data_IF_088686073014
#
_entry.id   IF_088686073014
#
_cell.length_a   1.000
_cell.length_b   1.000
_cell.length_c   1.000
_cell.angle_alpha   90.00
_cell.angle_beta   90.00
_cell.angle_gamma   90.00
#
_symmetry.space_group_name_H-M   'P 1'
#
loop_
_entity.id
_entity.type
_entity.pdbx_description
1 polymer ?
#
# COMPACT_ATOMS: atom_id res chain seq x y z
N UNK A 1 -8.53 -6.83 36.95
CA UNK A 1 -7.62 -7.46 35.51
C UNK A 1 -7.65 -6.06 34.55
N UNK A 2 -6.37 -6.08 33.55
CA UNK A 2 -6.56 -4.70 32.93
C UNK A 2 -7.15 -4.88 31.60
N UNK A 3 -8.15 -4.55 31.07
CA UNK A 3 -8.85 -4.85 29.91
C UNK A 3 -7.94 -4.89 28.92
N UNK A 4 -7.33 -4.39 28.55
CA UNK A 4 -5.98 -3.68 27.55
C UNK A 4 -5.37 -4.84 27.12
N UNK A 5 -4.98 -5.97 28.07
CA UNK A 5 -4.04 -6.60 27.99
C UNK A 5 -4.82 -7.92 27.79
N UNK A 6 -6.08 -7.91 28.13
CA UNK A 6 -7.04 -9.13 27.71
C UNK A 6 -7.54 -8.81 26.63
N UNK A 7 -7.88 -7.77 25.69
CA UNK A 7 -8.09 -8.15 24.54
C UNK A 7 -6.81 -8.25 23.92
N UNK A 8 -5.12 -8.06 24.35
CA UNK A 8 -4.29 -7.98 23.38
C UNK A 8 -3.89 -9.30 23.41
N UNK A 9 -4.33 -10.15 24.36
CA UNK A 9 -3.93 -11.36 24.45
C UNK A 9 -4.52 -12.30 23.44
N UNK A 10 -6.11 -12.11 23.67
CA UNK A 10 -6.74 -12.41 22.60
C UNK A 10 -6.24 -12.52 21.17
N UNK A 11 -6.56 -11.07 20.69
CA UNK A 11 -5.48 -10.66 19.84
C UNK A 11 -4.70 -11.78 19.03
N UNK A 12 -3.70 -11.79 20.29
CA UNK A 12 -2.56 -12.52 19.58
C UNK A 12 -3.09 -13.57 19.04
N UNK A 13 -3.95 -14.71 19.26
CA UNK A 13 -4.67 -15.67 19.08
C UNK A 13 -4.89 -15.99 18.08
N UNK A 14 -5.43 -14.68 17.13
CA UNK A 14 -5.91 -14.30 15.87
C UNK A 14 -4.55 -14.49 14.91
N UNK A 15 -4.90 -14.84 13.42
CA UNK A 15 -4.45 -14.94 12.44
C UNK A 15 -3.59 -13.41 12.38
N UNK A 16 -2.19 -13.15 12.25
CA UNK A 16 -1.66 -12.09 11.65
C UNK A 16 -0.90 -12.27 10.61
N UNK A 17 -0.83 -11.27 10.11
CA UNK A 17 -0.82 -11.36 7.79
C UNK A 17 0.14 -10.70 7.78
N UNK A 18 1.51 -10.49 7.10
CA UNK A 18 2.71 -9.41 7.10
C UNK A 18 2.25 -8.83 5.44
N UNK A 19 1.87 -7.69 4.86
CA UNK A 19 1.14 -7.35 3.57
C UNK A 19 2.28 -5.97 3.20
N UNK A 20 3.38 -6.35 3.66
CA UNK A 20 4.47 -5.52 3.31
C UNK A 20 5.62 -6.82 2.63
N UNK A 21 6.10 -5.92 1.49
CA UNK A 21 7.54 -6.68 1.13
C UNK A 21 9.00 -6.95 1.61
N UNK A 22 9.18 -7.91 1.67
CA UNK A 22 10.57 -7.51 2.50
C UNK A 22 11.50 -7.22 1.29
N UNK A 23 11.96 -6.09 2.30
CA UNK A 23 13.33 -4.92 0.88
C UNK A 23 15.11 -5.54 1.21
N UNK A 24 15.37 -5.34 -0.08
CA UNK A 24 16.94 -5.15 -0.02
C UNK A 24 17.46 -4.75 -1.18
N UNK A 25 18.99 -4.87 -1.44
CA UNK A 25 19.21 -4.02 -2.74
C UNK A 25 18.64 -4.46 -3.91
N UNK A 26 18.55 -5.84 -3.82
CA UNK A 26 17.95 -5.87 -5.62
C UNK A 26 16.24 -5.61 -5.57
N UNK A 27 16.00 -5.16 -4.48
CA UNK A 27 14.20 -4.52 -4.52
C UNK A 27 13.99 -3.76 -5.53
N UNK A 28 12.74 -3.46 -6.02
CA UNK A 28 12.27 -2.63 -7.77
C UNK A 28 12.39 -1.95 -6.93
N UNK A 29 12.17 -0.39 -7.83
CA UNK A 29 11.84 0.73 -7.78
C UNK A 29 11.35 1.38 -9.32
N UNK A 30 10.67 2.61 -8.93
CA UNK A 30 10.43 3.10 -9.91
C UNK A 30 11.63 4.10 -11.03
N UNK A 31 11.71 3.77 -12.11
CA UNK A 31 12.95 3.69 -13.03
C UNK A 31 13.03 5.30 -13.01
N UNK A 32 12.08 5.77 -13.06
CA UNK A 32 12.02 7.43 -13.47
C UNK A 32 13.24 8.38 -11.56
N UNK A 33 13.42 6.98 -10.51
CA UNK A 33 13.99 7.68 -9.60
C UNK A 33 15.96 7.40 -10.26
N UNK A 34 16.98 8.14 -9.59
CA UNK A 34 18.41 7.62 -10.26
C UNK A 34 18.87 6.17 -9.59
N UNK A 35 19.68 6.12 -10.49
CA UNK A 35 20.58 4.58 -9.82
C UNK A 35 21.59 5.10 -9.08
N UNK A 36 21.64 4.15 -7.80
CA UNK A 36 22.22 4.22 -6.44
C UNK A 36 21.49 5.16 -5.72
N UNK A 37 20.12 5.45 -5.80
CA UNK A 37 19.12 5.64 -4.64
C UNK A 37 19.25 5.05 -3.64
N UNK A 38 19.38 3.38 -3.76
CA UNK A 38 19.23 2.08 -2.69
C UNK A 38 20.27 2.12 -2.73
N UNK A 39 20.54 2.08 -1.49
CA UNK A 39 21.66 1.42 -0.33
C UNK A 39 21.44 0.80 1.14
N UNK A 40 20.79 -0.52 0.94
CA UNK A 40 20.50 -1.15 2.39
C UNK A 40 21.57 -2.05 2.81
N UNK A 41 21.54 -1.68 4.07
CA UNK A 41 22.39 -2.40 5.26
C UNK A 41 24.25 -2.49 4.87
N UNK A 42 24.25 -1.58 4.66
CA UNK A 42 25.92 -0.62 4.74
C UNK A 42 26.56 -0.61 5.72
N UNK A 43 27.24 -1.54 6.23
CA UNK A 43 28.25 -1.53 7.26
C UNK A 43 29.29 -0.53 7.65
N UNK A 44 28.71 0.40 8.49
CA UNK A 44 29.76 1.61 9.17
C UNK A 44 30.67 0.96 10.33
N UNK A 45 30.36 0.30 11.05
CA UNK A 45 31.10 -0.24 11.77
C UNK A 45 30.56 -1.83 11.95
N UNK A 46 31.58 -2.39 11.98
CA UNK A 46 31.40 -3.78 12.43
C UNK A 46 32.36 -4.50 14.00
N UNK A 47 32.17 -5.87 13.95
CA UNK A 47 32.45 -6.40 15.71
C UNK A 47 34.32 -6.19 15.47
N UNK A 48 34.80 -6.39 14.33
CA UNK A 48 35.72 -6.00 14.59
C UNK A 48 36.72 -4.78 14.91
N UNK A 49 35.90 -3.67 15.23
CA UNK A 49 36.09 -2.25 15.63
C UNK A 49 36.66 -2.25 16.90
N UNK A 50 38.05 -1.49 16.74
CA UNK A 50 38.57 -1.45 18.04
C UNK A 50 37.63 -0.16 19.21
N UNK A 51 37.03 0.66 18.56
CA UNK A 51 36.32 1.79 19.77
C UNK A 51 35.22 1.05 20.23
N UNK A 52 34.79 0.12 19.50
CA UNK A 52 33.12 -0.51 19.73
C UNK A 52 32.74 -1.99 18.96
N UNK A 53 32.72 -2.83 19.52
CA UNK A 53 32.33 -4.32 19.41
C UNK A 53 30.83 -3.92 18.90
N UNK A 54 30.55 -3.28 17.53
CA UNK A 54 28.68 -3.10 17.56
C UNK A 54 28.68 -3.47 16.17
N UNK A 55 27.79 -4.03 15.20
CA UNK A 55 27.80 -3.74 13.83
C UNK A 55 26.49 -2.53 14.15
N UNK A 56 27.10 -0.89 13.25
CA UNK A 56 26.08 -0.50 13.02
C UNK A 56 25.93 -0.58 11.32
N UNK A 57 24.80 -0.21 11.07
CA UNK A 57 24.07 -0.27 9.20
C UNK A 57 23.53 1.51 9.28
N UNK A 58 23.90 1.71 7.86
CA UNK A 58 23.07 2.87 7.25
C UNK A 58 22.02 1.94 6.12
N UNK A 59 21.06 2.99 5.76
CA UNK A 59 19.94 2.65 4.64
C UNK A 59 19.47 3.61 4.21
N UNK A 60 19.72 3.96 2.93
CA UNK A 60 19.40 4.95 2.17
C UNK A 60 18.23 4.52 0.85
N UNK A 61 17.22 5.18 0.56
CA UNK A 61 16.24 4.64 -0.47
C UNK A 61 15.25 5.72 -0.47
N UNK A 62 14.50 6.18 -1.62
CA UNK A 62 13.55 6.71 -1.81
C UNK A 62 12.28 6.59 -1.11
N UNK A 63 11.59 7.29 -0.50
CA UNK A 63 10.39 7.29 -0.41
C UNK A 63 9.30 6.30 -0.67
N UNK A 64 8.95 6.68 -1.97
CA UNK A 64 8.53 5.64 -2.41
C UNK A 64 9.22 4.36 -2.94
N UNK A 65 9.29 3.28 -1.75
CA UNK A 65 10.04 2.11 -2.18
C UNK A 65 10.05 0.81 -1.41
N UNK A 66 9.26 -0.33 -2.52
CA UNK A 66 8.60 -1.22 -2.11
C UNK A 66 7.02 -1.11 -1.52
N UNK A 67 6.88 -1.79 -0.01
CA UNK A 67 5.40 -1.48 0.34
C UNK A 67 5.46 -0.42 0.79
N UNK A 68 4.56 0.89 0.67
CA UNK A 68 5.14 2.24 0.84
C UNK A 68 3.66 2.84 1.11
N UNK A 69 3.71 4.26 2.10
CA UNK A 69 2.74 4.78 2.22
C UNK A 69 2.89 6.21 1.77
N UNK A 70 1.54 6.77 1.06
CA UNK A 70 1.95 8.01 0.13
C UNK A 70 0.86 9.16 1.29
N UNK A 71 1.62 10.38 1.33
CA UNK A 71 1.03 11.48 2.35
C UNK A 71 0.58 12.45 0.93
N UNK A 72 -0.57 13.06 1.42
CA UNK A 72 -1.33 14.10 -0.15
C UNK A 72 -0.13 14.99 -0.71
N UNK A 73 0.73 15.38 -0.05
CA UNK A 73 2.07 16.50 -0.54
C UNK A 73 2.75 15.56 -1.38
N UNK A 74 2.66 14.08 -1.78
CA UNK A 74 2.94 13.50 -2.88
C UNK A 74 2.87 13.98 -4.19
N UNK A 75 1.47 14.48 -4.66
CA UNK A 75 1.03 15.10 -5.79
C UNK A 75 0.19 16.43 -5.43
N UNK A 76 0.00 16.94 -4.18
CA UNK A 76 -0.40 18.29 -4.36
C UNK A 76 0.41 18.75 -3.14
N UNK A 77 0.96 20.23 -4.27
CA UNK A 77 1.70 20.88 -3.49
C UNK A 77 1.04 21.90 -2.28
N UNK A 78 2.25 21.67 -1.13
CA UNK A 78 1.57 22.33 0.11
C UNK A 78 0.62 21.59 0.86
N UNK A 79 0.17 20.63 0.50
CA UNK A 79 -0.80 19.04 1.00
C UNK A 79 -0.13 19.02 2.44
N UNK A 80 -0.67 18.00 3.55
CA UNK A 80 0.26 17.33 4.66
C UNK A 80 1.05 16.35 3.97
N UNK A 81 2.10 16.44 5.04
CA UNK A 81 3.54 15.32 4.51
C UNK A 81 3.32 14.55 6.01
N UNK A 82 4.12 13.31 6.01
CA UNK A 82 3.99 12.10 7.17
C UNK A 82 3.65 13.21 8.30
N UNK A 83 4.57 14.09 9.09
CA UNK A 83 4.24 14.71 10.35
C UNK A 83 2.95 15.48 10.68
N UNK A 84 2.14 15.23 9.85
CA UNK A 84 0.53 15.55 10.13
C UNK A 84 -0.31 14.14 10.49
N UNK A 85 0.21 13.15 10.26
CA UNK A 85 -0.40 12.34 10.76
C UNK A 85 -0.10 11.65 12.44
N UNK A 86 -0.78 10.85 12.95
CA UNK A 86 -0.73 10.28 14.32
C UNK A 86 -0.84 8.96 14.31
N UNK A 87 -0.53 8.69 15.50
CA UNK A 87 -0.49 7.24 15.80
C UNK A 87 -1.56 6.36 15.65
N UNK A 88 -3.41 7.50 15.82
CA UNK A 88 -4.35 7.06 15.31
C UNK A 88 -4.85 6.34 13.76
N UNK A 89 -4.35 7.05 12.62
CA UNK A 89 -3.96 7.54 11.32
C UNK A 89 -3.23 6.21 11.25
N UNK A 90 -2.68 5.29 11.59
CA UNK A 90 -2.05 4.00 11.38
C UNK A 90 -3.09 2.22 11.66
N UNK A 91 -4.16 2.90 11.93
CA UNK A 91 -4.82 1.21 12.41
C UNK A 91 -6.33 1.81 11.81
N UNK A 92 -6.73 0.84 11.02
CA UNK A 92 -7.90 1.13 10.45
C UNK A 92 -8.81 -0.44 10.53
N UNK A 93 -9.94 -0.08 10.21
CA UNK A 93 -10.84 -1.33 9.83
C UNK A 93 -10.55 -1.55 8.18
N UNK A 94 -10.17 -3.21 8.19
CA UNK A 94 -9.89 -3.37 6.46
C UNK A 94 -10.69 -4.14 6.06
N UNK A 95 -11.41 -3.64 4.64
CA UNK A 95 -12.11 -4.45 4.05
C UNK A 95 -11.34 -5.08 2.55
N UNK A 96 -11.27 -6.00 2.04
CA UNK A 96 -10.36 -6.66 0.85
C UNK A 96 -11.42 -6.74 0.13
N UNK A 97 -11.26 -5.95 -1.54
CA UNK A 97 -12.08 -5.91 -2.54
C UNK A 97 -11.34 -6.89 -3.36
N UNK A 98 -11.56 -7.87 -3.72
CA UNK A 98 -11.18 -8.77 -4.74
C UNK A 98 -11.30 -8.81 -6.06
N UNK A 99 -11.33 -8.95 -6.67
CA UNK A 99 -11.06 -8.49 -8.36
C UNK A 99 -10.36 -9.65 -9.46
N UNK A 100 -9.44 -10.74 -8.70
CA UNK A 100 -8.95 -11.48 -9.07
C UNK A 100 -9.31 -12.41 -10.26
N UNK A 101 -10.72 -12.88 -10.15
CA UNK A 101 -11.58 -13.59 -11.31
C UNK A 101 -11.49 -12.35 -12.67
N UNK A 102 -11.63 -11.04 -12.48
CA UNK A 102 -12.17 -10.00 -13.60
C UNK A 102 -10.40 -9.47 -14.11
N UNK A 103 -9.42 -9.53 -13.31
CA UNK A 103 -8.49 -9.55 -13.99
C UNK A 103 -7.58 -10.66 -14.52
N UNK A 104 -7.78 -11.88 -14.39
CA UNK A 104 -7.92 -12.75 -15.18
C UNK A 104 -8.74 -12.76 -16.51
N UNK A 105 -9.62 -12.52 -16.45
CA UNK A 105 -10.52 -11.99 -17.97
C UNK A 105 -9.89 -10.58 -18.88
N UNK A 106 -9.26 -9.84 -17.81
CA UNK A 106 -8.51 -8.61 -18.38
C UNK A 106 -7.63 -7.65 -17.82
N UNK A 107 -6.47 -8.20 -17.83
CA UNK A 107 -5.00 -7.33 -17.02
C UNK A 107 -5.60 -5.81 -16.60
N UNK A 108 -6.31 -5.01 -17.71
CA UNK A 108 -6.47 -3.67 -17.47
C UNK A 108 -7.49 -3.36 -16.76
N UNK A 109 -8.08 -4.43 -15.70
CA UNK A 109 -9.65 -4.12 -15.27
C UNK A 109 -9.48 -3.43 -14.00
N UNK A 110 -10.07 -2.13 -14.36
CA UNK A 110 -10.13 -0.86 -13.42
C UNK A 110 -11.46 -1.47 -12.34
N UNK A 111 -11.22 -1.52 -11.36
CA UNK A 111 -12.38 -1.63 -10.06
C UNK A 111 -13.62 -0.94 -9.84
N UNK A 112 -14.79 -1.23 -10.30
CA UNK A 112 -16.03 -0.34 -10.42
C UNK A 112 -16.53 -0.77 -9.21
N UNK A 113 -17.51 0.70 -8.78
CA UNK A 113 -18.20 0.79 -7.94
C UNK A 113 -19.31 -0.55 -7.73
N UNK A 114 -19.92 -1.24 -8.89
CA UNK A 114 -20.58 -2.38 -9.00
C UNK A 114 -19.64 -3.43 -8.37
N UNK A 115 -18.46 -3.51 -8.20
CA UNK A 115 -18.09 -4.91 -7.27
C UNK A 115 -17.59 -4.60 -6.01
N UNK A 116 -17.80 -3.48 -5.65
CA UNK A 116 -17.55 -2.85 -4.01
C UNK A 116 -19.34 -3.28 -3.73
N UNK A 117 -19.94 -2.83 -4.77
CA UNK A 117 -21.47 -2.49 -3.89
C UNK A 117 -21.59 -4.50 -3.94
N UNK A 118 -21.20 -5.38 -4.77
CA UNK A 118 -21.48 -7.08 -4.85
C UNK A 118 -20.64 -7.39 -3.33
N UNK A 119 -19.53 -6.68 -3.04
CA UNK A 119 -18.84 -7.13 -2.00
C UNK A 119 -19.67 -6.55 -0.74
N UNK A 120 -20.52 -5.75 -0.83
CA UNK A 120 -20.86 -4.99 0.35
C UNK A 120 -22.49 -5.98 0.58
N UNK A 121 -22.73 -6.17 -0.91
CA UNK A 121 -24.25 -7.25 0.17
C UNK A 121 -24.00 -8.83 0.30
N UNK A 122 -22.76 -8.82 0.16
CA UNK A 122 -22.24 -10.08 0.85
C UNK A 122 -21.83 -9.68 2.07
N UNK A 123 -21.12 -8.93 2.63
CA UNK A 123 -20.19 -8.85 3.62
C UNK A 123 -20.88 -7.41 4.73
N UNK A 124 -21.71 -6.69 4.10
CA UNK A 124 -22.39 -5.28 4.46
C UNK A 124 -21.34 -4.29 4.20
N UNK A 125 -22.05 -3.55 4.70
CA UNK A 125 -21.72 -1.82 4.28
C UNK A 125 -20.39 -1.36 4.65
N UNK A 126 -18.87 -1.08 4.06
CA UNK A 126 -17.91 -0.50 4.22
C UNK A 126 -18.13 0.45 5.17
N UNK A 127 -17.35 0.37 6.21
CA UNK A 127 -17.17 1.21 7.77
C UNK A 127 -17.09 2.38 7.74
N UNK A 128 -17.47 3.62 8.13
CA UNK A 128 -16.73 4.66 8.28
C UNK A 128 -15.41 4.61 8.89
N UNK A 129 -14.54 5.07 8.17
CA UNK A 129 -12.97 5.31 8.45
C UNK A 129 -12.18 3.73 8.09
N UNK A 130 -12.74 3.42 7.42
CA UNK A 130 -11.80 2.08 6.35
C UNK A 130 -10.76 2.48 5.84
N UNK A 131 -9.91 1.54 5.95
CA UNK A 131 -8.83 1.02 4.89
C UNK A 131 -9.32 0.21 3.58
N UNK A 132 -9.37 0.30 2.69
CA UNK A 132 -10.06 -0.37 1.32
C UNK A 132 -8.79 -0.98 0.85
N UNK A 133 -8.60 -2.16 1.04
CA UNK A 133 -7.76 -3.04 0.12
C UNK A 133 -8.10 -3.40 -1.18
N UNK A 134 -7.66 -3.52 -2.55
CA UNK A 134 -7.76 -3.95 -3.68
C UNK A 134 -6.69 -5.06 -3.81
N UNK A 135 -7.49 -6.45 -3.69
CA UNK A 135 -6.93 -7.57 -4.58
C UNK A 135 -6.91 -8.00 -5.64
N UNK A 136 -5.61 -7.93 -6.18
CA UNK A 136 -5.65 -8.15 -7.53
C UNK A 136 -4.20 -9.62 -7.82
N UNK A 137 -4.24 -9.94 -6.57
CA UNK A 137 -2.79 -10.91 -7.12
C UNK A 137 -1.72 -10.25 -7.85
N UNK A 138 -1.74 -9.21 -8.42
CA UNK A 138 -0.22 -8.32 -8.78
C UNK A 138 0.97 -8.72 -7.96
N UNK A 139 0.50 -8.24 -6.28
CA UNK A 139 1.68 -8.98 -5.91
C UNK A 139 2.98 -10.07 -5.80
N UNK A 140 2.42 -11.17 -6.88
CA UNK A 140 3.19 -12.46 -7.29
C UNK A 140 4.01 -12.32 -7.89
N UNK A 141 4.00 -10.83 -8.42
CA UNK A 141 5.10 -10.11 -9.83
C UNK A 141 6.83 -10.34 -8.81
N UNK A 142 6.32 -10.12 -7.77
CA UNK A 142 7.43 -9.54 -6.73
C UNK A 142 8.26 -10.44 -6.33
N UNK A 143 9.70 -10.16 -7.04
CA UNK A 143 10.40 -8.88 -7.40
C UNK A 143 10.59 -8.31 -8.84
N UNK A 144 10.32 -8.97 -9.70
CA UNK A 144 10.60 -8.88 -11.07
C UNK A 144 9.67 -7.51 -11.44
N UNK A 145 10.63 -6.15 -11.54
CA UNK A 145 10.12 -4.75 -11.90
C UNK A 145 9.49 -4.85 -13.51
N UNK A 146 9.91 -5.76 -14.89
CA UNK A 146 9.37 -5.71 -15.85
C UNK A 146 7.59 -6.35 -15.49
N UNK A 147 7.61 -7.55 -14.45
CA UNK A 147 5.91 -8.28 -14.52
C UNK A 147 5.48 -7.18 -13.62
N UNK A 148 6.08 -6.40 -12.61
CA UNK A 148 4.82 -5.58 -12.04
C UNK A 148 4.55 -4.10 -12.58
N UNK A 149 5.16 -3.41 -13.53
CA UNK A 149 4.90 -2.50 -14.70
C UNK A 149 4.15 -3.41 -15.88
N UNK A 150 4.09 -4.78 -15.84
CA UNK A 150 3.18 -5.67 -17.13
C UNK A 150 3.84 -4.81 -18.31
N UNK A 151 5.22 -4.64 -18.45
CA UNK A 151 5.28 -4.34 -19.85
C UNK A 151 5.63 -5.30 -20.79
N UNK A 152 4.44 -4.88 -21.84
CA UNK A 152 4.40 -5.73 -23.36
C UNK A 152 5.59 -4.95 -24.34
N UNK A 153 5.63 -6.47 -25.20
CA UNK A 153 6.76 -6.00 -26.40
C UNK A 153 6.58 -4.71 -26.89
N UNK A 154 5.11 -4.16 -26.96
CA UNK A 154 4.85 -2.75 -27.73
C UNK A 154 5.70 -1.80 -26.68
N UNK A 155 5.85 -2.12 -25.54
CA UNK A 155 6.38 -1.38 -24.30
C UNK A 155 5.09 -0.45 -23.68
N UNK A 156 4.10 -0.90 -23.73
CA UNK A 156 2.70 -0.60 -23.27
C UNK A 156 3.07 -0.77 -21.56
N UNK A 157 2.17 -0.63 -21.29
CA UNK A 157 2.16 -1.05 -19.30
C UNK A 157 0.59 -2.13 -19.46
N UNK A 158 0.76 -2.52 -18.78
CA UNK A 158 -0.70 -3.65 -18.53
C UNK A 158 -0.89 -3.91 -16.83
N UNK A 159 -1.35 -3.35 -16.09
CA UNK A 159 -2.00 -4.08 -14.77
C UNK A 159 -3.34 -3.64 -14.39
N UNK A 160 -3.87 -3.44 -13.38
CA UNK A 160 -5.03 -3.55 -13.07
C UNK A 160 -4.97 -2.32 -12.16
N UNK A 161 -5.93 -1.72 -11.64
CA UNK A 161 -6.42 -0.82 -10.05
C UNK A 161 -7.55 0.10 -10.17
N UNK A 162 -7.06 0.86 -9.34
CA UNK A 162 -8.67 1.91 -9.44
C UNK A 162 -9.38 2.40 -10.43
N UNK A 163 -10.35 2.77 -10.20
CA UNK A 163 -10.96 3.37 -11.46
C UNK A 163 -11.54 4.82 -10.66
N UNK A 164 -11.73 6.16 -11.05
CA UNK A 164 -11.96 7.36 -10.37
C UNK A 164 -13.40 7.18 -9.91
N UNK A 165 -14.67 6.58 -10.42
CA UNK A 165 -15.85 6.30 -9.34
C UNK A 165 -15.80 5.47 -8.39
N UNK A 166 -15.08 3.98 -8.92
CA UNK A 166 -14.73 3.68 -7.56
C UNK A 166 -14.12 4.13 -6.39
N UNK A 167 -12.77 4.79 -6.62
CA UNK A 167 -12.52 5.59 -5.47
C UNK A 167 -13.52 6.60 -4.78
N UNK A 168 -13.83 7.74 -5.76
CA UNK A 168 -15.18 8.48 -5.49
C UNK A 168 -16.59 7.51 -4.51
N UNK A 169 -16.46 6.38 -4.82
CA UNK A 169 -17.53 5.99 -4.29
C UNK A 169 -16.95 5.39 -2.59
N UNK A 170 -16.21 4.88 -2.43
CA UNK A 170 -15.58 4.75 -1.09
C UNK A 170 -15.34 5.79 0.28
N UNK A 171 -15.06 6.75 -0.99
CA UNK A 171 -14.30 7.88 0.00
C UNK A 171 -15.89 8.91 0.09
N UNK A 172 -16.85 9.39 -0.93
CA UNK A 172 -17.95 10.35 -0.62
C UNK A 172 -19.23 9.70 -0.55
N UNK A 173 -19.35 8.18 -0.48
CA UNK A 173 -20.21 7.72 -0.36
C UNK A 173 -19.87 6.74 1.55
N UNK A 174 -19.21 6.41 1.37
CA UNK A 174 -18.54 4.95 2.47
C UNK A 174 -17.51 5.71 3.62
N UNK A 175 -17.35 7.47 3.42
CA UNK A 175 -15.95 8.22 4.21
C UNK A 175 -15.06 6.82 4.95
N UNK A 176 -14.72 6.31 3.90
CA UNK A 176 -13.01 5.66 3.75
C UNK A 176 -11.93 6.44 4.11
N UNK A 177 -11.04 5.80 5.01
CA UNK A 177 -9.85 6.78 5.88
C UNK A 177 -8.67 6.56 4.42
N UNK A 178 -8.98 5.43 3.85
CA UNK A 178 -7.42 4.98 3.06
C UNK A 178 -7.45 4.37 2.41
N UNK A 179 -7.24 3.71 1.15
CA UNK A 179 -6.65 3.10 0.35
C UNK A 179 -5.62 1.98 -0.06
N UNK A 180 -5.55 1.29 -0.52
CA UNK A 180 -4.43 0.81 -0.81
C UNK A 180 -4.37 -0.59 -2.26
N UNK A 181 -3.28 -1.28 -2.49
CA UNK A 181 -3.48 -2.16 -3.85
C UNK A 181 -1.81 -2.65 -3.53
N UNK A 182 -2.08 -3.63 -4.79
CA UNK A 182 -0.95 -4.86 -4.93
C UNK A 182 -0.12 -3.76 -6.33
N UNK A 183 -0.23 -3.10 -7.10
CA UNK A 183 0.29 -2.99 -7.92
C UNK A 183 0.81 -1.18 -7.54
N UNK A 184 2.05 -1.01 -8.50
CA UNK A 184 2.94 0.22 -8.63
C UNK A 184 1.98 1.55 -8.47
N UNK A 185 1.23 1.68 -8.94
CA UNK A 185 -0.08 2.67 -9.25
C UNK A 185 -1.30 2.60 -8.83
N UNK A 186 -1.91 3.33 -8.26
CA UNK A 186 -3.35 3.32 -8.30
C UNK A 186 -4.22 3.30 -9.44
N UNK A 187 -3.84 4.03 -10.29
CA UNK A 187 -5.02 3.83 -11.81
C UNK A 187 -4.37 2.47 -12.06
N UNK A 188 -5.44 2.11 -12.58
CA UNK A 188 -5.27 0.78 -13.62
C UNK A 188 -4.36 1.59 -15.00
N UNK A 189 -3.46 0.53 -15.66
CA UNK A 189 -2.89 1.06 -16.79
C UNK A 189 -3.38 1.85 -17.67
N UNK A 190 -4.39 1.45 -18.04
CA UNK A 190 -5.90 1.75 -18.94
C UNK A 190 -6.38 3.39 -18.70
N UNK A 191 -6.61 3.52 -17.44
CA UNK A 191 -7.14 4.98 -17.01
C UNK A 191 -5.70 5.56 -16.89
N UNK A 192 -4.92 5.47 -16.38
CA UNK A 192 -3.73 6.36 -16.11
C UNK A 192 -3.45 6.54 -18.07
N UNK A 193 -3.45 5.86 -19.09
CA UNK A 193 -3.06 6.19 -20.81
C UNK A 193 -4.18 7.01 -21.06
N UNK A 194 -5.24 6.77 -20.68
CA UNK A 194 -6.09 7.51 -21.21
C UNK A 194 -6.50 8.83 -21.12
N UNK A 195 -6.06 8.69 -19.03
CA UNK A 195 -6.26 10.04 -18.46
C UNK A 195 -4.68 10.98 -19.02
N UNK A 196 -3.74 10.49 -19.44
CA UNK A 196 -2.55 10.88 -19.56
C UNK A 196 -2.16 11.44 -18.24
N UNK A 197 -2.39 10.94 -17.00
CA UNK A 197 -2.14 11.25 -15.62
C UNK A 197 -2.35 9.90 -15.38
N UNK A 198 -2.06 9.90 -14.33
CA UNK A 198 -2.66 9.31 -12.49
C UNK A 198 -3.39 9.99 -11.71
N UNK A 199 -4.73 10.13 -12.75
CA UNK A 199 -5.83 11.22 -12.11
C UNK A 199 -6.32 10.58 -10.61
N UNK A 200 -6.54 8.67 -10.45
CA UNK A 200 -6.77 7.99 -9.20
C UNK A 200 -6.26 8.43 -8.00
N UNK A 201 -4.88 8.56 -8.69
CA UNK A 201 -4.05 8.91 -7.05
C UNK A 201 -3.62 10.15 -7.07
N UNK A 202 -3.91 11.18 -8.05
CA UNK A 202 -4.27 12.69 -7.74
C UNK A 202 -5.22 13.09 -6.84
N UNK A 203 -6.31 12.32 -7.47
CA UNK A 203 -7.83 12.73 -6.77
C UNK A 203 -7.45 11.66 -5.34
N UNK A 204 -7.03 10.66 -4.65
CA UNK A 204 -7.10 10.34 -3.68
C UNK A 204 -6.71 10.88 -2.88
N UNK A 205 -4.97 11.76 -2.98
CA UNK A 205 -4.19 12.74 -2.36
C UNK A 205 -4.68 14.19 -2.45
N UNK A 206 -5.90 14.15 -3.18
CA UNK A 206 -6.41 16.24 -3.26
C UNK A 206 -7.62 15.84 -2.09
N UNK A 207 -7.62 14.18 -1.81
CA UNK A 207 -8.97 14.20 -1.18
C UNK A 207 -8.39 14.60 0.01
N UNK A 208 -6.42 14.55 0.81
CA UNK A 208 -6.26 14.74 2.19
C UNK A 208 -6.27 13.06 2.51
N UNK A 209 -6.36 12.30 1.63
CA UNK A 209 -6.67 10.57 2.05
C UNK A 209 -4.93 9.45 1.97
N UNK A 210 -4.91 8.46 2.37
CA UNK A 210 -3.80 8.29 2.64
C UNK A 210 -3.52 6.76 1.50
N UNK A 211 -3.06 5.88 1.03
CA UNK A 211 -2.82 4.81 0.34
C UNK A 211 -1.75 4.76 0.38
N UNK A 212 -2.15 3.12 0.57
CA UNK A 212 -0.46 1.63 0.78
C UNK A 212 -0.56 1.44 -0.55
N UNK A 213 0.93 1.46 -1.28
CA UNK A 213 0.90 0.37 -2.65
C UNK A 213 2.00 -0.77 -2.42
N UNK A 214 1.78 -1.23 -3.66
CA UNK A 214 2.52 -2.62 -3.31
C UNK A 214 2.44 -3.32 -1.87
N UNK A 215 1.32 -3.27 -1.91
CA UNK A 215 1.14 -4.48 -1.05
C UNK A 215 0.73 -6.10 -1.30
N UNK A 216 1.09 -6.80 -0.43
CA UNK A 216 1.37 -8.31 -0.82
C UNK A 216 0.10 -9.16 0.36
N UNK A 217 0.03 -10.81 -0.08
CA UNK A 217 -0.58 -11.65 0.98
C UNK A 217 -2.04 -11.25 1.27
N UNK A 218 -2.51 -10.38 0.59
CA UNK A 218 -4.43 -10.41 0.25
C UNK A 218 -4.74 -11.24 0.46
N UNK A 219 -4.63 -12.59 -0.63
CA UNK A 219 -5.41 -13.71 -0.64
C UNK A 219 -5.17 -14.45 1.22
N UNK A 220 -4.19 -14.00 2.27
CA UNK A 220 -4.36 -14.27 3.38
C UNK A 220 -5.06 -13.83 4.09
N UNK A 221 -6.17 -12.70 4.04
CA UNK A 221 -6.84 -12.25 4.98
C UNK A 221 -8.37 -11.99 4.27
N UNK A 222 -8.99 -12.07 5.68
CA UNK A 222 -10.77 -12.08 5.42
C UNK A 222 -11.22 -11.21 4.40
N UNK A 223 -12.17 -11.23 3.70
CA UNK A 223 -12.91 -10.11 2.93
C UNK A 223 -13.07 -8.63 3.79
N UNK A 224 -13.58 -9.13 5.07
CA UNK A 224 -14.41 -8.34 5.97
C UNK A 224 -13.94 -8.50 7.33
N UNK A 225 -14.09 -7.89 8.32
CA UNK A 225 -13.84 -7.88 9.68
C UNK A 225 -12.42 -7.75 10.06
N UNK A 226 -11.47 -7.82 9.45
CA UNK A 226 -9.62 -7.67 9.84
C UNK A 226 -9.29 -5.93 10.66
N UNK A 227 -8.48 -6.03 10.83
CA UNK A 227 -7.79 -4.71 11.17
C UNK A 227 -6.24 -4.31 10.56
N UNK A 228 -5.97 -3.65 9.86
CA UNK A 228 -5.18 -2.98 9.22
C UNK A 228 -4.19 -2.03 9.99
N UNK A 229 -2.72 -2.81 10.56
CA UNK A 229 -2.02 -1.56 10.95
C UNK A 229 -0.83 -1.11 9.98
N UNK A 230 -0.46 0.09 9.82
CA UNK A 230 0.48 0.60 8.68
C UNK A 230 1.06 1.31 9.51
N UNK A 231 2.75 1.12 9.72
CA UNK A 231 3.43 1.61 10.42
C UNK A 231 4.67 2.57 9.84
N UNK A 232 4.71 3.90 9.65
CA UNK A 232 5.97 4.45 9.48
C UNK A 232 6.97 5.17 10.31
N UNK A 233 8.14 4.85 10.30
CA UNK A 233 9.22 6.20 10.53
C UNK A 233 8.60 7.45 10.82
N UNK A 234 8.38 7.96 12.11
CA UNK A 234 8.13 9.65 12.33
C UNK A 234 9.21 10.47 11.48
N UNK A 235 9.50 10.73 10.28
CA UNK A 235 9.86 11.50 9.57
C UNK A 235 9.25 13.22 9.19
N UNK A 236 9.85 13.88 9.54
CA UNK A 236 9.30 15.08 8.80
C UNK A 236 9.83 15.67 7.49
N UNK A 237 8.73 16.26 6.80
CA UNK A 237 9.24 16.77 5.49
C UNK A 237 8.90 15.12 4.10
N UNK A 238 8.30 14.24 4.86
CA UNK A 238 8.12 13.03 3.96
C UNK A 238 7.36 13.47 3.28
N UNK A 239 7.15 12.91 1.50
CA UNK A 239 5.84 12.72 1.35
C UNK A 239 5.32 11.37 0.78
N UNK A 240 6.27 10.09 0.70
CA UNK A 240 5.68 8.82 1.40
C UNK A 240 7.52 8.04 1.87
N UNK A 241 6.58 7.01 2.47
CA UNK A 241 7.86 6.42 3.24
C UNK A 241 7.37 4.50 3.07
N UNK A 242 8.43 3.99 3.14
CA UNK A 242 8.51 2.32 3.19
C UNK A 242 7.50 2.35 4.74
N UNK A 243 6.96 1.09 4.22
CA UNK A 243 5.63 1.27 5.73
C UNK A 243 5.47 -0.47 5.93
N UNK A 244 5.75 -0.72 7.50
CA UNK A 244 5.38 -1.96 7.49
C UNK A 244 3.86 -2.03 7.87
N UNK A 245 3.39 -3.25 7.00
CA UNK A 245 1.72 -2.89 6.80
C UNK A 245 1.27 -4.70 6.93
N UNK A 246 0.91 -4.85 7.70
CA UNK A 246 0.55 -5.89 8.45
C UNK A 246 -1.34 -6.14 8.79
N UNK A 247 -2.20 -7.21 8.91
CA UNK A 247 -3.45 -7.72 9.38
C UNK A 247 -3.43 -8.34 10.08
N UNK A 248 -4.49 -8.06 11.18
CA UNK A 248 -5.03 -9.05 11.79
C UNK A 248 -5.99 -9.89 11.60
N UNK A 249 -6.40 -11.06 11.47
CA UNK A 249 -7.62 -11.78 10.58
C UNK A 249 -7.88 -12.78 11.54
N UNK A 250 -9.26 -13.09 11.63
CA UNK A 250 -9.86 -14.64 12.35
C UNK A 250 -9.59 -15.59 11.05
#
# INVERSE_FOLDING_TARGET
MYKLWDALKEMKELKWVELSHSLNNDSPFWSGIPEGSVELSKTVFDWGNPMLECLIQTFKFPGQFGTHIDFPGHFIKGAPLSESYGVKDAVFPLCVIDITDKVAEDVHYSVQPEDIIAWEEKYGPIPDGAFVALRTDWSKNWPDMNALSGIAEDGSENFPGWSLPALKYIYEVRNAAANGHETLDTDASKEAAAAEDLACERYVLDQGKLQVEVLTNLDQVAPAGAVLIALWPRFEGATGLPVRCFAITE
#
